data_IF_810002361712
#
_entry.id   IF_810002361712
#
_cell.length_a   1.000
_cell.length_b   1.000
_cell.length_c   1.000
_cell.angle_alpha   90.00
_cell.angle_beta   90.00
_cell.angle_gamma   90.00
#
_symmetry.space_group_name_H-M   'P 1'
#
loop_
_entity.id
_entity.type
_entity.pdbx_description
1 polymer ?
#
# COMPACT_ATOMS: atom_id res chain seq x y z
N UNK A 1 -4.62 -4.14 -31.04
CA UNK A 1 -4.64 -5.91 -31.44
C UNK A 1 -5.90 -6.19 -32.17
N UNK A 2 -6.08 -7.82 -32.93
CA UNK A 2 -6.72 -7.78 -33.50
C UNK A 2 -7.63 -8.99 -32.69
N UNK A 3 -7.02 -9.41 -31.68
CA UNK A 3 -7.48 -10.74 -30.91
C UNK A 3 -8.22 -10.10 -29.49
N UNK A 4 -8.53 -8.34 -29.23
CA UNK A 4 -7.92 -8.48 -27.68
C UNK A 4 -9.70 -8.70 -27.36
N UNK A 5 -10.96 -9.13 -27.89
CA UNK A 5 -12.49 -9.27 -27.52
C UNK A 5 -12.32 -11.36 -26.89
N UNK A 6 -11.75 -12.13 -27.92
CA UNK A 6 -11.39 -13.54 -27.73
C UNK A 6 -10.68 -13.64 -26.14
N UNK A 7 -9.59 -12.50 -25.97
CA UNK A 7 -8.91 -12.69 -24.63
C UNK A 7 -9.64 -12.35 -23.83
N UNK A 8 -10.36 -10.84 -23.54
CA UNK A 8 -11.29 -10.68 -22.35
C UNK A 8 -12.14 -11.97 -22.10
N UNK A 9 -12.72 -12.37 -23.20
CA UNK A 9 -13.90 -13.54 -23.00
C UNK A 9 -13.20 -14.77 -22.23
N UNK A 10 -12.25 -15.23 -22.62
CA UNK A 10 -11.21 -16.06 -22.10
C UNK A 10 -10.88 -15.67 -20.46
N UNK A 11 -10.66 -14.38 -20.19
CA UNK A 11 -9.93 -14.35 -19.06
C UNK A 11 -11.64 -14.52 -18.08
N UNK A 12 -12.57 -13.88 -18.50
CA UNK A 12 -14.08 -13.69 -17.84
C UNK A 12 -14.16 -15.29 -17.56
N UNK A 13 -14.23 -15.84 -18.62
CA UNK A 13 -14.47 -17.89 -18.54
C UNK A 13 -14.12 -18.20 -17.36
N UNK A 14 -12.41 -18.03 -17.45
CA UNK A 14 -11.30 -18.27 -16.44
C UNK A 14 -11.81 -17.81 -15.12
N UNK A 15 -12.33 -16.65 -14.85
CA UNK A 15 -12.47 -15.81 -13.67
C UNK A 15 -13.35 -16.37 -13.39
N UNK A 16 -14.91 -16.63 -14.01
CA UNK A 16 -16.44 -17.02 -13.04
C UNK A 16 -15.77 -18.88 -13.00
N UNK A 17 -15.18 -19.35 -13.55
CA UNK A 17 -14.78 -21.10 -13.54
C UNK A 17 -14.50 -20.94 -11.84
N UNK A 18 -13.68 -20.30 -10.96
CA UNK A 18 -12.91 -20.53 -9.86
C UNK A 18 -13.36 -19.18 -9.18
N UNK A 19 -14.83 -18.94 -9.82
CA UNK A 19 -15.12 -17.86 -8.42
C UNK A 19 -14.41 -16.58 -8.29
N UNK A 20 -13.07 -16.05 -9.13
CA UNK A 20 -12.59 -15.31 -9.11
C UNK A 20 -12.72 -14.26 -9.52
N UNK A 21 -12.32 -13.09 -8.19
CA UNK A 21 -12.38 -11.62 -9.33
C UNK A 21 -11.58 -10.95 -10.47
N UNK A 22 -11.56 -10.25 -11.36
CA UNK A 22 -10.25 -9.79 -12.28
C UNK A 22 -9.78 -8.44 -11.82
N UNK A 23 -8.30 -8.95 -12.03
CA UNK A 23 -7.46 -7.52 -11.76
C UNK A 23 -7.12 -7.02 -13.37
N UNK A 24 -7.52 -5.70 -13.85
CA UNK A 24 -6.81 -5.62 -15.26
C UNK A 24 -5.85 -4.57 -14.86
N UNK A 25 -4.85 -4.92 -15.59
CA UNK A 25 -2.94 -3.54 -15.58
C UNK A 25 -3.47 -3.27 -17.17
N UNK A 26 -4.33 -2.88 -17.59
CA UNK A 26 -4.19 -1.91 -18.86
C UNK A 26 -5.55 -1.08 -18.76
N UNK A 27 -5.44 -0.31 -20.11
CA UNK A 27 -6.77 -0.05 -20.25
C UNK A 27 -7.94 -0.58 -21.65
N UNK A 28 -7.56 -2.28 -20.85
CA UNK A 28 -8.21 -2.85 -22.07
C UNK A 28 -9.96 -2.85 -21.60
N UNK A 29 -11.08 -2.74 -22.19
CA UNK A 29 -12.30 -2.49 -22.37
C UNK A 29 -12.78 -3.89 -21.54
N UNK A 30 -12.63 -4.00 -20.37
CA UNK A 30 -13.16 -5.19 -19.31
C UNK A 30 -14.86 -4.51 -19.14
N UNK A 31 -15.83 -4.95 -19.72
CA UNK A 31 -17.33 -5.15 -19.03
C UNK A 31 -17.94 -5.97 -18.96
N UNK A 32 -17.93 -6.79 -17.93
CA UNK A 32 -18.68 -7.53 -16.98
C UNK A 32 -19.77 -7.54 -15.80
N UNK A 33 -20.68 -8.24 -15.68
CA UNK A 33 -21.38 -7.75 -14.55
C UNK A 33 -21.65 -9.74 -14.02
N UNK A 34 -20.79 -10.51 -14.42
CA UNK A 34 -21.01 -11.47 -13.86
C UNK A 34 -19.81 -11.78 -12.93
N UNK A 35 -18.19 -11.20 -13.11
CA UNK A 35 -17.39 -11.81 -11.62
C UNK A 35 -17.15 -10.11 -11.53
N UNK A 36 -16.61 -9.24 -9.99
CA UNK A 36 -16.43 -8.71 -9.61
C UNK A 36 -14.95 -8.32 -10.90
N UNK A 37 -14.81 -6.91 -11.61
CA UNK A 37 -13.84 -6.16 -11.95
C UNK A 37 -13.18 -4.99 -11.28
N UNK A 38 -11.63 -5.39 -10.74
CA UNK A 38 -11.01 -4.29 -10.68
C UNK A 38 -9.75 -3.52 -11.80
N UNK A 39 -10.09 -2.10 -12.02
CA UNK A 39 -9.14 -1.92 -12.86
C UNK A 39 -8.21 -0.97 -12.21
N UNK A 40 -6.27 -1.49 -12.37
CA UNK A 40 -5.60 -0.60 -11.47
C UNK A 40 -4.60 -0.05 -12.39
N UNK A 41 -4.20 0.70 -12.04
CA UNK A 41 -2.75 1.24 -13.12
C UNK A 41 -1.38 1.08 -12.49
N UNK A 42 -0.42 0.96 -13.00
CA UNK A 42 1.13 0.96 -12.96
C UNK A 42 1.50 2.22 -12.99
N UNK A 43 2.35 3.13 -12.44
CA UNK A 43 2.56 4.40 -12.76
C UNK A 43 4.15 4.10 -13.60
N UNK A 44 4.34 2.84 -13.68
CA UNK A 44 5.89 2.03 -13.97
C UNK A 44 5.02 1.99 -15.48
N UNK A 45 4.35 1.39 -15.70
CA UNK A 45 3.95 0.84 -17.11
C UNK A 45 3.48 1.75 -18.01
N UNK A 46 3.03 3.27 -17.30
CA UNK A 46 2.39 4.27 -18.00
C UNK A 46 3.12 5.17 -18.80
N UNK A 47 4.16 5.39 -18.28
CA UNK A 47 5.42 5.89 -18.42
C UNK A 47 5.81 4.98 -19.61
N UNK A 48 6.18 3.83 -19.51
CA UNK A 48 6.66 2.77 -21.06
C UNK A 48 5.93 3.19 -22.65
N UNK A 49 4.01 3.36 -22.02
CA UNK A 49 3.21 3.71 -23.30
C UNK A 49 3.40 4.78 -24.01
N UNK A 50 4.32 5.69 -22.66
CA UNK A 50 4.49 7.62 -23.39
C UNK A 50 5.65 7.50 -23.55
N UNK A 51 6.73 6.55 -23.89
CA UNK A 51 8.11 7.07 -24.32
C UNK A 51 7.92 6.18 -25.62
N UNK A 52 7.92 7.38 -26.70
CA UNK A 52 8.08 6.67 -28.20
C UNK A 52 9.51 6.48 -27.78
N UNK A 53 10.13 4.92 -28.73
CA UNK A 53 12.15 5.06 -28.87
C UNK A 53 12.65 6.32 -29.69
N UNK A 54 12.94 7.28 -28.85
CA UNK A 54 13.87 8.80 -29.24
C UNK A 54 14.86 8.00 -29.30
N UNK A 55 15.77 8.12 -30.42
CA UNK A 55 17.39 7.75 -30.50
C UNK A 55 17.71 9.12 -30.32
N UNK A 56 18.02 8.74 -28.74
CA UNK A 56 19.13 10.41 -28.15
C UNK A 56 20.74 9.55 -28.58
N UNK A 57 21.09 10.70 -29.79
CA UNK A 57 22.63 10.29 -30.09
C UNK A 57 23.71 11.12 -28.57
N UNK A 58 23.57 11.12 -27.69
CA UNK A 58 24.05 11.25 -26.30
C UNK A 58 24.68 10.21 -25.39
N UNK A 59 26.03 9.54 -25.64
CA UNK A 59 26.27 8.94 -24.42
C UNK A 59 25.39 8.71 -23.09
N UNK A 60 25.33 9.78 -22.94
CA UNK A 60 25.01 10.03 -21.01
C UNK A 60 23.12 9.78 -21.42
N UNK A 61 22.32 9.53 -22.12
CA UNK A 61 20.96 10.00 -22.70
C UNK A 61 21.02 8.18 -22.61
N UNK A 62 21.76 7.67 -23.56
CA UNK A 62 21.72 6.16 -23.74
C UNK A 62 22.22 5.32 -22.01
N UNK A 63 22.80 5.70 -21.55
CA UNK A 63 23.18 5.88 -20.00
C UNK A 63 22.24 5.34 -19.27
N UNK A 64 21.78 5.90 -19.23
CA UNK A 64 20.11 6.68 -18.48
C UNK A 64 18.65 5.58 -18.75
N UNK A 65 19.37 5.41 -20.14
CA UNK A 65 18.01 4.87 -20.71
C UNK A 65 18.24 3.08 -20.54
N UNK A 66 19.20 2.79 -20.84
CA UNK A 66 19.86 1.47 -20.31
C UNK A 66 19.64 1.25 -18.88
N UNK A 67 20.36 1.99 -18.04
CA UNK A 67 19.56 1.82 -16.62
C UNK A 67 18.01 1.87 -16.18
N UNK A 68 17.45 2.79 -17.12
CA UNK A 68 15.74 2.28 -16.85
C UNK A 68 15.36 1.24 -17.06
N UNK A 69 16.17 0.74 -18.24
CA UNK A 69 16.02 -0.36 -18.70
C UNK A 69 15.73 -1.99 -18.16
N UNK A 70 17.04 -1.79 -17.30
CA UNK A 70 17.43 -2.39 -16.62
C UNK A 70 16.65 -2.45 -15.33
N UNK A 71 16.49 -1.86 -14.77
CA UNK A 71 15.65 -1.48 -13.68
C UNK A 71 13.75 -1.99 -14.26
N UNK A 72 13.75 -1.67 -15.28
CA UNK A 72 12.42 -1.77 -15.58
C UNK A 72 11.68 -3.33 -16.18
N UNK A 73 13.12 -4.41 -16.83
CA UNK A 73 12.83 -5.33 -17.32
C UNK A 73 12.69 -6.17 -16.20
N UNK A 74 12.60 -5.78 -14.99
CA UNK A 74 12.53 -7.15 -14.38
C UNK A 74 10.95 -7.62 -13.49
N UNK A 75 10.35 -6.78 -13.73
CA UNK A 75 9.18 -7.77 -13.42
C UNK A 75 8.66 -8.52 -13.87
N UNK A 76 7.79 -9.68 -14.04
CA UNK A 76 6.85 -10.26 -14.37
C UNK A 76 5.53 -10.07 -14.57
N UNK A 77 4.83 -10.36 -15.80
CA UNK A 77 3.47 -10.23 -15.80
C UNK A 77 2.65 -10.66 -14.40
N UNK A 78 2.74 -11.81 -14.06
CA UNK A 78 2.68 -12.69 -12.37
C UNK A 78 2.86 -11.31 -11.75
N UNK A 79 4.23 -10.82 -11.41
CA UNK A 79 4.60 -10.01 -10.03
C UNK A 79 3.81 -8.63 -10.12
N UNK A 80 3.29 -8.04 -11.54
CA UNK A 80 2.95 -7.19 -11.73
C UNK A 80 1.02 -6.80 -10.89
N UNK A 81 0.27 -8.57 -11.40
CA UNK A 81 -0.70 -8.69 -11.06
C UNK A 81 -0.68 -9.08 -9.44
N UNK A 82 0.36 -9.68 -9.03
CA UNK A 82 0.76 -9.65 -7.66
C UNK A 82 0.81 -8.58 -6.74
N UNK A 83 1.21 -7.65 -7.39
CA UNK A 83 1.23 -6.12 -6.96
C UNK A 83 0.15 -5.54 -6.77
N UNK A 84 -0.73 -5.38 -7.89
CA UNK A 84 -2.04 -5.64 -8.10
C UNK A 84 -3.20 -5.60 -7.16
N UNK A 85 -2.93 -6.79 -7.22
CA UNK A 85 -3.80 -7.81 -5.87
C UNK A 85 -3.41 -7.55 -4.41
N UNK A 86 -2.11 -6.81 -4.23
CA UNK A 86 -2.19 -6.82 -2.82
C UNK A 86 -2.77 -5.50 -2.78
N UNK A 87 -2.48 -4.58 -3.41
CA UNK A 87 -3.59 -2.92 -3.28
C UNK A 87 -4.74 -3.55 -3.49
N UNK A 88 -5.21 -4.62 -4.18
CA UNK A 88 -6.40 -4.58 -3.71
C UNK A 88 -7.24 -5.21 -3.02
N UNK A 89 -6.30 -6.09 -2.04
CA UNK A 89 -6.85 -6.55 -1.31
C UNK A 89 -6.78 -5.46 -0.05
N UNK A 90 -5.88 -5.00 -0.14
CA UNK A 90 -5.40 -3.70 1.18
C UNK A 90 -6.96 -2.85 1.16
N UNK A 91 -7.14 -2.31 -0.21
CA UNK A 91 -8.59 -2.13 0.15
C UNK A 91 -9.90 -2.32 0.07
N UNK A 92 -9.60 -3.94 0.40
CA UNK A 92 -10.65 -4.21 0.63
C UNK A 92 -11.75 -5.01 -0.23
N UNK A 93 -11.15 -4.78 -1.32
CA UNK A 93 -11.51 -4.93 -2.94
C UNK A 93 -11.88 -6.75 -3.37
N UNK A 94 -10.95 -7.39 -2.79
CA UNK A 94 -10.68 -8.66 -2.95
C UNK A 94 -11.74 -9.59 -2.31
N UNK A 95 -11.88 -10.86 -2.38
CA UNK A 95 -12.88 -11.48 -1.74
C UNK A 95 -12.72 -12.87 -2.04
N UNK A 96 -11.97 -14.32 -1.59
CA UNK A 96 -11.64 -15.19 -2.34
C UNK A 96 -9.86 -15.79 -2.06
N UNK A 97 -9.92 -16.62 -2.93
CA UNK A 97 -8.34 -17.35 -2.85
C UNK A 97 -7.57 -17.13 -3.82
N UNK A 98 -8.43 -16.41 -5.07
CA UNK A 98 -7.58 -16.44 -6.04
C UNK A 98 -8.12 -15.30 -6.60
N UNK A 99 -6.70 -14.67 -7.60
CA UNK A 99 -7.60 -13.67 -8.38
C UNK A 99 -7.12 -13.46 -9.98
N UNK A 100 -8.05 -13.50 -11.15
CA UNK A 100 -7.54 -13.63 -12.80
C UNK A 100 -6.73 -12.26 -13.06
N UNK A 101 -5.90 -12.12 -13.09
CA UNK A 101 -5.36 -11.23 -13.87
C UNK A 101 -5.17 -10.86 -15.20
N UNK A 102 -5.43 -9.99 -15.86
CA UNK A 102 -4.85 -9.52 -17.43
C UNK A 102 -4.34 -8.11 -17.25
N UNK A 103 -2.96 -8.53 -17.94
CA UNK A 103 -2.14 -7.30 -18.71
C UNK A 103 -2.11 -7.10 -19.18
N UNK A 104 -1.99 -5.94 -20.42
CA UNK A 104 -1.57 -5.57 -21.53
C UNK A 104 -0.24 -5.05 -21.49
N UNK A 105 1.42 -5.67 -22.43
CA UNK A 105 2.33 -5.25 -22.16
C UNK A 105 2.95 -5.08 -23.81
N UNK A 106 3.07 -4.38 -24.17
CA UNK A 106 3.74 -3.44 -25.52
C UNK A 106 2.61 -4.20 -26.75
N UNK A 107 3.07 -5.88 -27.24
CA UNK A 107 2.39 -6.37 -28.20
C UNK A 107 2.23 -8.17 -27.57
N UNK A 108 1.53 -7.92 -25.90
CA UNK A 108 1.27 -9.52 -25.76
C UNK A 108 0.34 -8.73 -24.53
N UNK A 109 -1.27 -9.50 -25.00
CA UNK A 109 -2.03 -9.55 -23.33
C UNK A 109 -1.42 -11.08 -22.66
N UNK A 110 -1.37 -10.91 -21.41
CA UNK A 110 -1.37 -11.96 -20.50
C UNK A 110 -2.63 -12.62 -19.42
N UNK A 111 -3.49 -13.62 -19.52
CA UNK A 111 -3.81 -13.96 -18.47
C UNK A 111 -3.06 -14.77 -17.65
N UNK A 112 -3.26 -13.79 -15.98
CA UNK A 112 -2.39 -15.04 -14.89
C UNK A 112 -3.56 -14.98 -13.60
N UNK A 113 -3.36 -16.27 -13.39
CA UNK A 113 -4.30 -16.63 -11.88
C UNK A 113 -3.13 -16.79 -10.93
N UNK A 114 -3.51 -15.92 -10.22
CA UNK A 114 -2.56 -15.71 -9.04
C UNK A 114 -3.47 -16.59 -7.63
N UNK A 115 -2.80 -17.26 -6.98
CA UNK A 115 -3.30 -17.32 -5.48
C UNK A 115 -2.68 -17.02 -4.61
N UNK A 116 -4.22 -16.18 -3.76
CA UNK A 116 -3.84 -14.96 -2.76
C UNK A 116 -3.16 -15.73 -1.31
N UNK A 117 -3.35 -16.56 -1.36
CA UNK A 117 -2.94 -17.75 0.04
C UNK A 117 -1.65 -18.09 0.55
N UNK A 118 -0.82 -18.06 -1.16
CA UNK A 118 0.71 -18.02 -1.24
C UNK A 118 1.51 -16.75 -0.98
N UNK A 119 0.40 -15.58 -1.00
CA UNK A 119 1.37 -14.26 -1.66
C UNK A 119 1.63 -14.16 -0.23
N UNK A 120 3.13 -13.58 0.16
CA UNK A 120 3.91 -13.74 1.18
C UNK A 120 3.43 -11.77 1.78
N UNK A 121 2.88 -10.84 1.16
CA UNK A 121 2.64 -9.71 1.47
C UNK A 121 1.42 -10.07 2.79
N UNK A 122 0.35 -10.62 1.66
CA UNK A 122 -0.95 -11.02 2.78
C UNK A 122 -0.87 -11.87 3.39
N UNK A 123 -0.17 -12.82 3.61
CA UNK A 123 0.36 -13.50 4.73
C UNK A 123 0.79 -12.33 5.80
N UNK A 124 1.85 -12.31 5.93
CA UNK A 124 2.17 -11.40 6.78
C UNK A 124 1.39 -9.96 7.15
N UNK A 125 0.69 -9.64 6.59
CA UNK A 125 -0.50 -8.99 6.74
C UNK A 125 -1.67 -9.81 7.79
N UNK A 126 -1.84 -10.80 7.36
CA UNK A 126 -2.84 -11.36 8.46
C UNK A 126 -2.17 -11.56 9.71
N UNK A 127 -0.86 -12.04 9.42
CA UNK A 127 0.13 -12.39 10.85
C UNK A 127 0.06 -11.15 11.79
N UNK A 128 0.07 -10.06 10.58
CA UNK A 128 -0.25 -8.35 11.87
C UNK A 128 -1.51 -8.33 12.25
N UNK A 129 -2.30 -9.26 11.74
CA UNK A 129 -4.12 -9.17 12.02
C UNK A 129 -4.49 -10.29 13.24
N UNK A 130 -3.26 -10.74 13.67
CA UNK A 130 -3.26 -11.20 15.25
C UNK A 130 -3.28 -10.39 16.44
N UNK A 131 -2.46 -9.22 16.06
CA UNK A 131 -2.75 -8.16 17.31
C UNK A 131 -3.31 -7.23 16.97
N UNK A 132 -4.10 -6.60 15.90
CA UNK A 132 -4.67 -5.59 15.85
C UNK A 132 -5.73 -6.07 15.06
N UNK A 133 -6.94 -5.53 15.29
CA UNK A 133 -7.63 -5.57 14.10
C UNK A 133 -7.47 -5.37 12.76
N UNK A 134 -7.71 -6.46 11.73
CA UNK A 134 -7.14 -6.02 10.64
C UNK A 134 -7.76 -5.13 9.93
N UNK A 135 -9.34 -5.02 10.23
CA UNK A 135 -9.61 -3.48 9.71
C UNK A 135 -9.20 -2.29 9.93
N UNK A 136 -9.05 -1.61 11.07
CA UNK A 136 -7.82 -0.84 11.76
C UNK A 136 -6.61 -0.77 10.52
N UNK A 137 -5.59 -2.08 10.46
CA UNK A 137 -4.45 -2.01 10.00
C UNK A 137 -4.64 -1.77 8.38
N UNK A 138 -5.62 -2.33 7.61
CA UNK A 138 -5.91 -1.84 6.30
C UNK A 138 -6.25 -0.69 6.34
N UNK A 139 -7.47 0.19 7.07
CA UNK A 139 -7.56 1.52 6.88
C UNK A 139 -6.44 2.15 6.71
N UNK A 140 -5.54 2.36 7.88
CA UNK A 140 -4.44 2.99 8.03
C UNK A 140 -3.58 2.74 7.14
N UNK A 141 -3.09 1.58 6.30
CA UNK A 141 -2.46 1.48 5.31
C UNK A 141 -2.84 2.17 3.90
N UNK A 142 -4.84 2.21 3.66
CA UNK A 142 -4.93 2.92 2.77
C UNK A 142 -4.50 4.45 2.81
N UNK A 143 -4.84 4.92 4.08
CA UNK A 143 -4.25 6.55 4.24
C UNK A 143 -2.78 7.02 4.21
N UNK A 144 -2.06 5.51 4.57
CA UNK A 144 -0.40 5.70 4.18
C UNK A 144 -0.34 5.75 2.91
N UNK A 145 -0.84 4.63 2.10
CA UNK A 145 -0.67 4.83 0.76
C UNK A 145 -1.43 6.30 -0.13
N UNK A 146 -2.57 6.58 0.47
CA UNK A 146 -2.63 8.62 0.01
C UNK A 146 -1.54 9.11 0.57
N UNK A 147 -0.64 9.06 1.24
CA UNK A 147 0.20 9.57 1.83
C UNK A 147 1.72 9.73 0.83
N UNK A 148 1.67 8.32 0.38
CA UNK A 148 2.31 8.18 -0.15
C UNK A 148 2.67 8.53 -2.00
N UNK A 149 1.40 8.36 -2.20
CA UNK A 149 1.81 8.92 -3.69
C UNK A 149 1.54 9.79 -4.01
N UNK A 150 0.63 10.67 -3.35
CA UNK A 150 0.20 12.55 -3.31
C UNK A 150 0.78 13.45 -2.31
N UNK A 151 1.32 12.82 -1.21
CA UNK A 151 1.82 13.58 -0.18
C UNK A 151 1.25 14.62 0.10
N UNK A 152 1.43 16.11 0.49
CA UNK A 152 0.50 16.87 1.25
C UNK A 152 1.05 18.10 0.45
N UNK A 153 -0.44 18.34 -0.31
CA UNK A 153 -0.19 19.67 -1.45
C UNK A 153 0.68 19.64 -2.37
N UNK A 154 1.05 18.29 -3.09
CA UNK A 154 2.43 17.66 -3.75
C UNK A 154 3.60 17.51 -3.16
N UNK A 155 3.60 17.54 -2.12
CA UNK A 155 5.02 17.52 -1.04
C UNK A 155 5.26 16.64 -0.43
N UNK A 156 5.99 15.43 -0.95
CA UNK A 156 6.52 14.19 -0.26
C UNK A 156 6.75 14.09 1.37
N UNK A 157 5.83 13.28 1.99
CA UNK A 157 6.26 13.43 3.56
C UNK A 157 6.28 12.15 4.00
N UNK A 158 7.42 12.09 4.50
CA UNK A 158 7.49 10.77 6.23
C UNK A 158 6.03 10.94 7.08
N UNK A 159 5.71 9.97 7.82
CA UNK A 159 5.24 9.80 8.56
C UNK A 159 5.01 7.98 9.26
N UNK A 160 4.56 8.29 10.20
CA UNK A 160 4.58 7.08 11.09
C UNK A 160 3.30 6.88 12.10
N UNK A 161 2.32 5.68 11.92
CA UNK A 161 1.45 5.52 12.70
C UNK A 161 1.88 4.32 13.64
N UNK A 162 1.44 4.27 14.55
CA UNK A 162 0.96 3.06 15.91
C UNK A 162 -0.10 2.66 16.11
N UNK A 163 -0.39 1.78 15.97
CA UNK A 163 -1.79 1.20 16.39
C UNK A 163 -1.58 -0.49 17.00
N UNK A 164 -2.69 0.13 17.95
CA UNK A 164 -2.87 -0.82 19.04
C UNK A 164 -1.99 -0.75 20.29
N UNK A 165 -2.09 -1.67 22.00
CA UNK A 165 -1.55 -1.36 22.44
C UNK A 165 -1.36 -0.03 23.25
N UNK A 166 -2.09 1.21 23.05
CA UNK A 166 -2.14 2.36 23.16
C UNK A 166 -1.65 2.82 24.22
N UNK A 167 -1.67 2.01 25.44
CA UNK A 167 -1.44 2.53 27.14
C UNK A 167 -0.06 1.94 27.11
N UNK A 168 0.67 1.49 26.53
CA UNK A 168 1.77 0.93 27.07
C UNK A 168 2.95 2.02 25.77
N UNK A 169 2.00 2.39 24.64
CA UNK A 169 2.78 3.02 23.71
C UNK A 169 2.76 4.81 24.23
N UNK A 170 2.15 4.86 24.96
CA UNK A 170 1.88 6.13 25.52
C UNK A 170 2.52 6.26 26.75
N UNK A 171 2.70 5.05 27.50
CA UNK A 171 4.08 5.16 28.56
C UNK A 171 5.23 5.04 28.22
N UNK A 172 5.55 4.61 26.52
CA UNK A 172 6.97 5.17 26.20
C UNK A 172 7.13 5.92 25.45
N UNK A 173 6.41 7.07 25.70
CA UNK A 173 5.79 8.49 25.05
C UNK A 173 5.86 9.75 25.71
N UNK A 174 6.67 10.98 25.08
CA UNK A 174 5.79 12.07 25.67
C UNK A 174 5.28 12.87 24.13
N UNK A 175 4.62 13.96 24.59
CA UNK A 175 3.87 14.69 23.62
C UNK A 175 4.90 15.79 23.22
N UNK A 176 5.04 16.05 21.73
CA UNK A 176 6.64 16.91 21.61
C UNK A 176 5.19 18.51 21.16
N UNK A 177 4.34 18.40 20.74
CA UNK A 177 3.47 19.69 20.08
C UNK A 177 2.17 19.34 20.88
N UNK A 178 0.83 20.43 21.13
CA UNK A 178 -0.08 20.05 21.29
C UNK A 178 -0.92 18.90 20.39
N UNK A 179 -1.49 18.03 21.13
CA UNK A 179 -2.54 17.04 20.67
C UNK A 179 -3.49 17.26 19.80
N UNK A 180 -3.85 17.25 19.09
CA UNK A 180 -5.07 17.90 18.20
C UNK A 180 -5.99 17.55 18.10
N UNK A 181 -5.68 15.75 18.42
CA UNK A 181 -7.06 15.01 18.81
C UNK A 181 -7.54 15.32 20.18
N UNK A 182 -7.03 15.75 21.01
CA UNK A 182 -7.43 16.03 22.65
C UNK A 182 -9.00 17.07 22.58
N UNK A 183 -9.54 16.43 23.36
CA UNK A 183 -11.03 17.23 23.40
C UNK A 183 -12.47 16.89 22.48
N UNK A 184 -12.00 16.18 21.33
CA UNK A 184 -12.54 15.73 20.34
C UNK A 184 -13.51 14.49 20.68
N UNK A 185 -14.77 14.34 19.32
CA UNK A 185 -15.54 13.53 20.12
C UNK A 185 -14.99 11.78 19.23
N UNK A 186 -15.30 10.73 19.50
CA UNK A 186 -14.80 9.54 19.23
C UNK A 186 -15.11 9.76 17.61
N UNK A 187 -16.45 9.72 17.24
CA UNK A 187 -16.26 9.86 15.21
C UNK A 187 -15.92 10.73 14.89
N UNK A 188 -14.92 11.64 15.04
CA UNK A 188 -14.08 12.82 14.80
C UNK A 188 -12.69 12.10 15.02
N UNK A 189 -12.49 10.96 15.91
CA UNK A 189 -11.44 10.62 15.80
C UNK A 189 -11.00 8.99 15.60
N UNK A 190 -12.19 8.19 14.94
CA UNK A 190 -12.41 7.09 14.02
C UNK A 190 -11.32 6.92 13.05
N UNK A 191 -10.52 6.07 12.95
CA UNK A 191 -9.52 5.51 11.48
C UNK A 191 -10.61 4.76 10.51
N UNK A 192 -11.76 4.37 11.08
CA UNK A 192 -12.66 3.13 10.07
C UNK A 192 -13.38 4.15 9.40
N UNK A 193 -13.76 5.60 9.74
CA UNK A 193 -14.95 6.33 9.21
C UNK A 193 -13.36 7.06 8.21
N UNK A 194 -14.07 6.88 6.64
CA UNK A 194 -12.95 7.72 5.67
C UNK A 194 -13.05 9.42 5.73
N UNK A 195 -14.33 9.30 6.51
CA UNK A 195 -14.17 11.23 6.69
C UNK A 195 -13.31 11.85 7.65
N UNK A 196 -12.62 10.94 8.25
CA UNK A 196 -11.70 11.32 9.32
C UNK A 196 -10.26 11.45 8.65
N UNK A 197 -10.01 10.81 7.41
CA UNK A 197 -8.70 10.64 7.13
C UNK A 197 -8.21 12.20 6.19
N UNK A 198 -9.11 12.69 6.15
CA UNK A 198 -8.33 14.03 5.66
C UNK A 198 -7.72 15.00 7.01
N UNK A 199 -8.37 15.07 8.06
CA UNK A 199 -7.59 15.84 9.03
C UNK A 199 -6.53 14.58 9.65
N UNK A 200 -6.62 13.36 9.42
CA UNK A 200 -5.10 12.63 9.76
C UNK A 200 -4.10 12.87 8.85
N UNK A 201 -4.28 13.43 7.29
CA UNK A 201 -3.63 13.34 6.56
C UNK A 201 -2.90 14.77 7.26
N UNK A 202 -3.66 15.97 7.39
CA UNK A 202 -3.23 17.05 7.91
C UNK A 202 -2.18 16.74 9.10
N UNK A 203 -2.57 16.22 9.89
CA UNK A 203 -1.62 16.05 11.53
C UNK A 203 -0.62 15.00 10.86
N UNK A 204 -0.33 14.22 10.32
CA UNK A 204 0.69 13.36 9.84
C UNK A 204 2.10 14.47 9.74
N UNK A 205 2.06 15.60 9.29
CA UNK A 205 3.27 16.60 9.56
C UNK A 205 3.68 16.73 10.68
N UNK A 206 2.99 16.55 11.48
CA UNK A 206 3.56 17.11 13.06
C UNK A 206 4.56 16.10 13.32
N UNK A 207 6.14 16.28 13.99
CA UNK A 207 6.80 15.77 14.33
C UNK A 207 6.41 14.82 15.32
N UNK A 208 6.95 13.65 15.36
CA UNK A 208 6.59 12.18 15.94
C UNK A 208 5.71 11.29 15.19
N UNK A 209 4.73 10.47 15.86
CA UNK A 209 3.82 9.20 15.59
C UNK A 209 2.18 9.95 15.47
N UNK A 210 1.47 9.18 14.84
CA UNK A 210 0.31 9.21 15.44
C UNK A 210 -0.48 7.47 15.90
N UNK A 211 -0.59 7.60 16.87
CA UNK A 211 -0.97 6.48 17.92
C UNK A 211 -2.33 6.51 17.67
N UNK A 212 -2.90 5.38 18.04
CA UNK A 212 -4.11 4.51 17.20
C UNK A 212 -4.76 3.62 18.49
N UNK A 213 -5.52 3.53 18.90
CA UNK A 213 -6.13 2.71 19.63
C UNK A 213 -6.94 1.14 19.34
N UNK A 214 -7.47 0.27 20.08
CA UNK A 214 -7.89 -1.32 19.91
C UNK A 214 -9.10 -0.61 18.89
N UNK A 215 -9.56 0.20 19.67
CA UNK A 215 -11.24 0.59 18.75
C UNK A 215 -11.22 1.39 17.85
N UNK A 216 -10.26 1.81 17.31
CA UNK A 216 -9.39 2.94 15.83
C UNK A 216 -9.36 4.32 16.14
N UNK A 217 -9.58 4.69 17.41
CA UNK A 217 -9.44 6.16 17.82
C UNK A 217 -7.78 6.66 17.80
N UNK A 218 -8.15 7.66 17.33
CA UNK A 218 -6.67 8.32 17.48
C UNK A 218 -6.65 9.03 18.60
N UNK A 219 -6.02 8.85 19.72
CA UNK A 219 -5.20 9.33 21.24
C UNK A 219 -4.40 9.94 20.99
N UNK A 220 -3.38 9.88 20.16
CA UNK A 220 -2.69 11.33 19.80
C UNK A 220 -2.16 11.37 18.71
N UNK A 221 -1.46 12.71 18.15
CA UNK A 221 -0.76 13.12 17.18
C UNK A 221 0.77 14.00 17.83
N UNK A 222 1.94 13.43 16.84
CA UNK A 222 2.72 14.47 17.49
C UNK A 222 4.13 14.07 18.67
N UNK A 223 3.52 12.58 18.19
CA UNK A 223 4.29 12.13 20.00
C UNK A 223 5.75 11.31 19.62
N UNK A 224 6.14 11.83 20.28
CA UNK A 224 7.77 11.40 20.20
C UNK A 224 8.24 10.05 20.98
N UNK A 225 8.73 8.92 21.11
CA UNK A 225 9.02 7.81 20.99
C UNK A 225 9.87 7.31 21.95
N UNK A 226 9.88 7.57 23.06
CA UNK A 226 10.85 7.50 24.05
C UNK A 226 11.25 5.77 23.99
N UNK A 227 12.09 5.18 23.07
CA UNK A 227 12.54 3.96 22.70
C UNK A 227 14.19 3.68 22.34
N UNK A 228 14.47 2.84 22.95
CA UNK A 228 16.21 2.54 22.74
C UNK A 228 16.36 1.30 21.68
N UNK A 229 16.60 2.38 19.98
CA UNK A 229 16.90 1.56 18.72
C UNK A 229 17.93 0.99 18.37
N UNK A 230 19.00 1.16 19.29
CA UNK A 230 20.06 0.92 19.10
C UNK A 230 20.36 -0.58 18.14
N UNK A 231 19.87 -1.56 19.33
CA UNK A 231 20.06 -2.83 18.61
C UNK A 231 18.97 -2.95 17.56
N UNK A 232 18.09 -2.13 17.01
CA UNK A 232 17.26 -2.89 16.14
C UNK A 232 18.08 -2.94 14.78
N UNK A 233 17.84 -4.14 14.39
CA UNK A 233 18.74 -4.49 13.16
C UNK A 233 17.54 -3.82 11.59
N UNK A 234 17.56 -2.49 11.49
CA UNK A 234 17.37 -1.72 10.42
C UNK A 234 18.29 -1.83 9.19
N UNK A 235 17.43 -2.13 8.26
CA UNK A 235 18.19 -2.43 6.58
C UNK A 235 18.37 -0.67 6.03
N UNK A 236 20.11 -0.74 5.37
CA UNK A 236 20.55 0.65 4.92
C UNK A 236 19.66 1.31 4.79
N UNK A 237 19.33 2.78 4.63
CA UNK A 237 18.66 3.28 4.21
C UNK A 237 17.29 3.85 4.85
N UNK A 238 17.39 3.27 6.11
CA UNK A 238 16.04 3.80 6.94
C UNK A 238 16.32 4.98 8.21
N UNK A 239 16.12 5.82 8.25
CA UNK A 239 15.60 7.35 9.34
C UNK A 239 15.22 6.62 10.43
N UNK A 240 15.59 7.56 11.32
CA UNK A 240 15.41 7.93 12.66
C UNK A 240 13.88 7.26 12.72
N UNK A 241 13.26 7.78 12.36
CA UNK A 241 11.42 7.33 12.58
C UNK A 241 10.97 6.09 12.47
N UNK A 242 11.94 4.95 11.42
CA UNK A 242 11.42 3.76 11.03
C UNK A 242 12.25 2.80 12.32
N UNK A 243 12.93 3.47 12.76
CA UNK A 243 14.13 3.06 13.98
C UNK A 243 13.27 2.89 15.06
N UNK A 244 12.69 4.06 15.42
CA UNK A 244 11.49 4.23 16.37
C UNK A 244 10.20 3.07 16.54
N UNK A 245 9.33 3.54 15.56
CA UNK A 245 8.73 2.25 15.32
C UNK A 245 8.87 1.06 15.30
N UNK A 246 10.02 0.45 14.60
CA UNK A 246 10.68 -0.62 15.39
C UNK A 246 11.04 -0.81 16.48
N UNK A 247 11.40 0.14 17.08
CA UNK A 247 11.93 -0.30 18.58
C UNK A 247 10.82 -0.44 19.30
N UNK A 248 9.19 0.08 19.17
CA UNK A 248 8.33 0.63 19.57
C UNK A 248 7.59 -0.89 19.50
N UNK A 249 7.52 -1.37 18.57
CA UNK A 249 6.61 -2.46 18.18
C UNK A 249 7.16 -3.75 18.46
N UNK A 250 8.83 -3.84 18.74
CA UNK A 250 9.24 -4.86 19.78
C UNK A 250 9.25 -4.49 21.25
N UNK A 251 9.46 -3.56 21.60
CA UNK A 251 8.90 -3.07 23.26
C UNK A 251 7.18 -3.19 23.61
N UNK A 252 6.24 -3.84 22.42
CA UNK A 252 4.86 -3.35 22.97
C UNK A 252 4.30 -4.43 22.14
N UNK A 253 3.19 -4.87 22.07
CA UNK A 253 1.74 -5.77 20.83
C UNK A 253 1.38 -4.76 20.34
N UNK A 254 2.09 -3.25 19.80
CA UNK A 254 1.46 -2.85 18.61
C UNK A 254 2.03 -3.26 17.29
N UNK A 255 1.36 -2.64 16.46
CA UNK A 255 1.68 -2.74 14.76
C UNK A 255 1.89 -1.41 14.48
N UNK A 256 2.91 -1.24 14.23
CA UNK A 256 3.32 0.17 13.09
C UNK A 256 3.30 0.01 11.55
N UNK A 257 3.19 1.28 11.32
CA UNK A 257 2.86 1.93 9.99
C UNK A 257 3.64 2.58 9.31
N UNK A 258 4.88 2.95 8.88
CA UNK A 258 5.91 4.03 8.28
C UNK A 258 5.40 4.30 6.82
N UNK A 259 5.37 5.60 6.49
CA UNK A 259 5.55 5.85 5.07
C UNK A 259 7.10 6.69 4.89
N UNK A 260 7.87 6.35 3.76
CA UNK A 260 9.51 7.04 3.61
C UNK A 260 9.03 8.44 2.97
N UNK A 261 9.69 9.02 3.56
CA UNK A 261 9.58 10.30 2.61
C UNK A 261 9.94 10.43 0.99
N UNK A 262 11.16 9.69 0.83
CA UNK A 262 11.91 9.79 -0.06
C UNK A 262 11.40 8.00 -0.79
N UNK A 263 10.81 8.43 -1.70
CA UNK A 263 10.70 7.12 -2.59
C UNK A 263 8.84 6.97 -2.06
N UNK A 264 8.28 7.25 -1.26
CA UNK A 264 6.80 6.81 -1.00
C UNK A 264 6.47 5.10 -0.39
N UNK A 265 7.77 4.57 -0.17
CA UNK A 265 7.46 3.22 0.30
C UNK A 265 6.93 3.30 1.62
N UNK A 266 5.52 2.41 1.80
CA UNK A 266 5.02 2.19 2.88
C UNK A 266 5.24 0.97 3.47
N UNK A 267 5.64 0.97 4.86
CA UNK A 267 5.86 -0.72 5.56
C UNK A 267 5.28 -0.97 6.81
N UNK A 268 4.86 -2.11 6.70
CA UNK A 268 4.83 -2.57 8.16
C UNK A 268 5.50 -2.98 9.23
N UNK A 269 5.66 -3.03 10.41
CA UNK A 269 6.09 -3.54 11.51
C UNK A 269 5.86 -4.48 12.49
N UNK A 270 6.29 -5.20 12.83
CA UNK A 270 5.91 -6.08 14.09
C UNK A 270 6.91 -6.49 14.64
N UNK A 271 7.27 -6.89 15.88
CA UNK A 271 8.11 -7.14 16.70
C UNK A 271 9.70 -6.97 16.44
N UNK A 272 9.57 -5.33 16.23
CA UNK A 272 10.83 -4.65 15.44
C UNK A 272 11.77 -4.91 13.88
N UNK A 273 10.59 -5.77 13.40
CA UNK A 273 10.92 -6.20 12.09
C UNK A 273 9.90 -5.48 10.94
N UNK A 274 10.46 -4.90 9.70
CA UNK A 274 9.60 -4.63 8.74
C UNK A 274 8.86 -5.59 8.07
N UNK A 275 7.78 -6.22 8.24
CA UNK A 275 7.45 -7.22 7.92
C UNK A 275 6.83 -7.26 6.51
N UNK A 276 6.52 -6.35 5.86
CA UNK A 276 5.70 -5.76 5.03
C UNK A 276 6.64 -4.43 4.22
N UNK A 277 6.83 -4.41 2.86
CA UNK A 277 7.53 -3.48 2.31
C UNK A 277 6.82 -3.36 0.85
N UNK A 278 5.99 -2.44 0.79
CA UNK A 278 5.13 -2.04 -0.85
C UNK A 278 5.30 -0.54 -1.12
N UNK A 279 5.61 -0.48 -2.64
CA UNK A 279 6.11 0.72 -3.19
C UNK A 279 4.73 1.14 -3.61
N UNK A 280 4.66 2.45 -3.49
CA UNK A 280 3.39 3.32 -3.84
C UNK A 280 3.04 3.34 -5.56
N UNK A 281 3.06 2.54 -6.05
CA UNK A 281 3.35 2.59 -8.27
C UNK A 281 2.40 1.92 -8.26
N UNK A 282 1.42 1.33 -7.37
CA UNK A 282 0.02 0.77 -8.57
C UNK A 282 -1.14 1.66 -7.91
N UNK A 283 -1.65 1.99 -8.77
CA UNK A 283 -3.17 2.72 -8.19
C UNK A 283 -4.78 2.44 -8.56
N UNK A 284 -5.52 1.69 -7.78
CA UNK A 284 -6.71 1.48 -8.22
C UNK A 284 -7.43 2.46 -8.65
N UNK A 285 -7.87 2.82 -10.23
CA UNK A 285 -8.47 3.73 -10.97
C UNK A 285 -10.15 3.66 -10.75
N UNK A 286 -10.49 2.01 -10.87
CA UNK A 286 -11.89 2.09 -11.00
C UNK A 286 -12.20 0.61 -10.67
N UNK A 287 -13.50 0.08 -10.65
CA UNK A 287 -13.90 -1.13 -10.20
C UNK A 287 -15.94 -1.45 -10.15
N UNK A 288 -15.61 -2.26 -10.53
CA UNK A 288 -17.43 -3.02 -11.20
C UNK A 288 -17.53 -4.31 -10.34
N UNK A 289 -19.03 -4.12 -9.70
CA UNK A 289 -19.47 -5.70 -9.45
C UNK A 289 -19.22 -6.10 -8.24
N UNK A 290 -18.52 -4.38 -7.42
CA UNK A 290 -18.28 -4.52 -5.90
C UNK A 290 -18.60 -3.79 -4.69
N UNK A 291 -19.79 -4.01 -3.71
CA UNK A 291 -20.33 -3.72 -3.01
C UNK A 291 -19.38 -2.76 -1.93
N UNK A 292 -18.93 -1.48 -1.66
CA UNK A 292 -18.36 -0.92 -0.32
C UNK A 292 -18.88 -1.73 0.46
N UNK A 293 -17.99 -2.56 1.09
CA UNK A 293 -18.36 -2.89 2.54
C UNK A 293 -18.12 -1.81 3.66
#
# INVERSE_FOLDING_TARGET
MKYIEPVIKACIDIAKSINAPIVCLSDLPIETDEVPVIIAENSTLKINKLMPVVESDSEGGQFIQILKNIEFHSKTSSEQISDAAVFSYIGGLLKGDYVVGIVEVQDSISIVVHDLTENKIINELLDCGERVDMRLLLSVMNVAFDIATFGREGVPIGCAFVIGDADEVMRRSHQLVLNPYYGHKSEERDVLDPYTWEALKEFVQLDGVIVIDDEGLVVAAGRYLDVDAREISIKQGLGARHAAIAAITRDTQAVGVAVSQTGGVVRVFKDGIAVVEINSTTKIINKYGIDKT
#
